data_IF_998158800015
#
_entry.id   IF_998158800015
#
_cell.length_a   1.000
_cell.length_b   1.000
_cell.length_c   1.000
_cell.angle_alpha   90.00
_cell.angle_beta   90.00
_cell.angle_gamma   90.00
#
_symmetry.space_group_name_H-M   'P 1'
#
loop_
_entity.id
_entity.type
_entity.pdbx_description
1 polymer ?
#
# COMPACT_ATOMS: atom_id res chain seq x y z
N UNK A 1 43.43 -18.23 -22.86
CA UNK A 1 44.53 -17.82 -22.02
C UNK A 1 44.21 -17.57 -20.81
N UNK A 2 43.58 -18.28 -19.70
CA UNK A 2 44.43 -18.95 -18.74
C UNK A 2 45.23 -18.25 -18.15
N UNK A 3 44.61 -16.57 -17.00
CA UNK A 3 45.70 -16.46 -16.15
C UNK A 3 45.02 -16.86 -14.67
N UNK A 4 45.79 -17.84 -14.09
CA UNK A 4 45.89 -19.03 -12.91
C UNK A 4 45.90 -17.86 -11.98
N UNK A 5 45.63 -18.05 -10.80
CA UNK A 5 45.96 -17.77 -9.00
C UNK A 5 47.06 -17.06 -8.91
N UNK A 6 47.16 -16.30 -7.66
CA UNK A 6 46.16 -16.70 -6.73
C UNK A 6 46.45 -15.68 -5.20
N UNK A 7 46.18 -14.29 -5.15
CA UNK A 7 46.62 -13.53 -3.87
C UNK A 7 45.58 -12.50 -3.63
N UNK A 8 44.59 -12.40 -3.26
CA UNK A 8 44.65 -12.72 -1.77
C UNK A 8 43.40 -12.65 -1.27
N UNK A 9 42.74 -14.15 -0.38
CA UNK A 9 41.68 -14.10 0.51
C UNK A 9 42.13 -13.28 1.53
N UNK A 10 41.04 -12.43 1.48
CA UNK A 10 40.52 -11.77 2.77
C UNK A 10 38.94 -10.67 2.27
N UNK A 11 38.51 -10.92 2.44
CA UNK A 11 36.97 -10.89 2.66
C UNK A 11 35.69 -12.19 2.87
N UNK A 12 35.78 -12.81 3.93
CA UNK A 12 34.78 -13.51 4.55
C UNK A 12 34.37 -12.84 6.03
N UNK A 13 32.92 -12.16 4.97
CA UNK A 13 31.87 -12.30 6.51
C UNK A 13 30.82 -11.33 5.34
N UNK A 14 29.99 -12.71 5.11
CA UNK A 14 28.74 -12.48 4.77
C UNK A 14 28.45 -13.68 3.99
N UNK A 15 27.92 -15.01 5.28
CA UNK A 15 27.42 -15.79 4.78
C UNK A 15 25.79 -15.73 4.44
N UNK A 16 25.18 -16.18 4.21
CA UNK A 16 24.02 -16.27 3.67
C UNK A 16 22.99 -16.29 2.55
N UNK A 17 23.14 -17.71 2.01
CA UNK A 17 21.73 -17.87 1.01
C UNK A 17 20.43 -17.87 2.18
N UNK A 18 19.93 -17.51 1.32
CA UNK A 18 18.12 -17.85 1.27
C UNK A 18 17.35 -16.98 -0.25
N UNK A 19 17.58 -17.92 -0.97
CA UNK A 19 15.78 -18.16 -1.51
C UNK A 19 14.59 -17.31 -1.31
N UNK A 20 14.40 -16.74 -2.46
CA UNK A 20 13.31 -15.90 -2.98
C UNK A 20 12.50 -15.16 -2.01
N UNK A 21 12.66 -13.96 -1.62
CA UNK A 21 11.61 -13.38 -1.24
C UNK A 21 9.86 -13.93 -1.98
N UNK A 22 9.55 -15.00 -1.86
CA UNK A 22 7.89 -14.50 -2.27
C UNK A 22 7.44 -13.46 -1.89
N UNK A 23 7.31 -12.73 -2.46
CA UNK A 23 6.41 -11.25 -2.22
C UNK A 23 5.13 -11.97 -2.01
N UNK A 24 4.96 -12.45 -0.67
CA UNK A 24 3.46 -12.51 -0.22
C UNK A 24 2.33 -11.96 -1.25
N UNK A 25 1.84 -13.05 -1.59
CA UNK A 25 0.30 -12.95 -2.32
C UNK A 25 -0.01 -12.11 -0.55
N UNK A 26 -0.01 -10.63 -0.67
CA UNK A 26 -1.02 -9.89 0.00
C UNK A 26 -2.59 -10.23 -0.83
N UNK A 27 -2.93 -11.57 -0.73
CA UNK A 27 -4.46 -11.64 -1.04
C UNK A 27 -5.00 -10.76 -1.05
N UNK A 28 -5.48 -10.17 -2.54
CA UNK A 28 -6.32 -9.30 -2.75
C UNK A 28 -6.85 -8.00 -1.45
N UNK A 29 -6.17 -7.37 -1.58
CA UNK A 29 -6.71 -5.71 -1.11
C UNK A 29 -6.92 -4.55 -1.92
N UNK A 30 -7.01 -5.02 -3.35
CA UNK A 30 -8.22 -3.98 -3.58
C UNK A 30 -9.30 -3.93 -3.96
N UNK A 31 -9.70 -4.77 -2.88
CA UNK A 31 -11.30 -4.64 -2.07
C UNK A 31 -10.51 -3.04 -1.61
N UNK A 32 -11.57 -2.31 -2.17
CA UNK A 32 -11.93 -0.44 -1.57
C UNK A 32 -12.34 -0.87 0.05
N UNK A 33 -11.24 -0.36 0.64
CA UNK A 33 -11.52 -0.41 2.27
C UNK A 33 -12.78 -0.21 2.30
N UNK A 34 -13.61 -0.97 2.54
CA UNK A 34 -14.83 -0.26 3.14
C UNK A 34 -14.75 0.87 4.07
N UNK A 35 -14.89 1.97 3.36
CA UNK A 35 -14.54 2.85 4.15
C UNK A 35 -15.59 3.91 5.14
N UNK A 36 -14.70 3.33 6.33
CA UNK A 36 -15.43 3.90 7.74
C UNK A 36 -14.93 5.30 7.34
N UNK A 37 -15.48 6.50 7.25
CA UNK A 37 -15.20 7.54 7.00
C UNK A 37 -14.51 8.30 8.16
N UNK A 38 -13.82 7.43 8.81
CA UNK A 38 -12.47 8.04 9.63
C UNK A 38 -11.61 8.51 9.68
N UNK A 39 -11.67 9.64 8.41
CA UNK A 39 -10.77 10.47 7.98
C UNK A 39 -9.85 11.41 9.10
N UNK A 40 -8.80 11.38 9.34
CA UNK A 40 -8.29 12.61 10.32
C UNK A 40 -8.01 14.27 9.19
N UNK A 41 -8.89 15.33 9.44
CA UNK A 41 -8.42 16.60 8.78
C UNK A 41 -7.09 17.29 9.40
N UNK A 42 -6.41 17.18 7.71
CA UNK A 42 -4.87 17.38 8.17
C UNK A 42 -4.42 16.76 6.91
N UNK A 43 -4.84 15.62 6.36
CA UNK A 43 -4.16 14.83 5.38
C UNK A 43 -4.10 15.25 4.40
N UNK A 44 -2.90 15.67 3.02
CA UNK A 44 -3.32 16.34 2.33
C UNK A 44 -4.33 15.88 1.23
N UNK A 45 -4.51 14.67 1.08
CA UNK A 45 -5.99 14.04 0.54
C UNK A 45 -7.38 14.27 0.83
N UNK A 46 -7.76 14.60 1.97
CA UNK A 46 -8.30 14.88 2.63
C UNK A 46 -8.99 16.08 3.11
N UNK A 47 -9.80 16.56 2.45
CA UNK A 47 -10.79 17.95 2.85
C UNK A 47 -12.20 17.93 3.98
N UNK A 48 -12.50 18.65 4.64
CA UNK A 48 -13.80 18.56 5.60
C UNK A 48 -15.07 18.75 4.61
N UNK A 49 -15.07 19.09 2.89
CA UNK A 49 -15.60 18.70 1.72
C UNK A 49 -15.59 17.61 1.93
N UNK A 50 -14.85 16.74 1.35
CA UNK A 50 -14.66 15.04 0.89
C UNK A 50 -14.99 14.51 1.95
N UNK A 51 -14.55 14.77 3.04
CA UNK A 51 -14.93 13.98 4.47
C UNK A 51 -16.51 13.75 4.36
N UNK A 52 -17.00 15.02 4.60
CA UNK A 52 -18.84 14.80 4.04
C UNK A 52 -19.20 14.21 3.77
N UNK A 53 -18.58 14.31 1.93
CA UNK A 53 -19.12 13.79 1.23
C UNK A 53 -18.93 12.21 1.16
N UNK A 54 -17.99 12.22 1.97
CA UNK A 54 -17.53 10.25 2.14
C UNK A 54 -18.96 9.98 3.40
N UNK A 55 -18.90 10.79 4.45
CA UNK A 55 -20.31 10.49 5.44
C UNK A 55 -21.71 10.42 4.52
N UNK A 56 -21.53 11.25 3.78
CA UNK A 56 -23.26 11.06 2.65
C UNK A 56 -22.96 9.98 2.71
N UNK A 57 -22.12 9.41 1.70
CA UNK A 57 -22.39 8.28 1.22
C UNK A 57 -22.57 7.41 2.06
N UNK A 58 -21.76 7.03 3.10
CA UNK A 58 -21.73 5.84 4.24
C UNK A 58 -23.26 5.89 4.42
N UNK A 59 -23.84 6.95 4.85
CA UNK A 59 -25.46 7.14 4.85
C UNK A 59 -26.49 6.12 3.71
N UNK A 60 -25.69 6.31 2.23
CA UNK A 60 -26.68 6.21 1.24
C UNK A 60 -26.37 4.13 1.19
N UNK A 61 -24.93 3.43 1.36
CA UNK A 61 -24.33 2.63 1.42
C UNK A 61 -23.68 2.34 2.49
N UNK A 62 -23.92 1.85 3.60
CA UNK A 62 -23.35 1.73 5.00
C UNK A 62 -22.46 0.79 4.65
N UNK A 63 -21.49 0.81 4.65
CA UNK A 63 -20.06 -0.62 4.73
C UNK A 63 -19.74 -0.70 3.28
N UNK A 64 -20.50 0.15 2.30
CA UNK A 64 -19.74 -0.27 1.42
C UNK A 64 -19.57 0.85 0.46
N UNK A 65 -18.82 2.23 0.72
CA UNK A 65 -18.49 3.47 0.38
C UNK A 65 -17.08 2.92 -0.55
N UNK A 66 -16.91 3.02 -1.53
CA UNK A 66 -15.33 2.95 -2.24
C UNK A 66 -14.79 4.09 -2.36
N UNK A 67 -13.52 4.13 -1.38
CA UNK A 67 -12.82 4.74 -1.63
C UNK A 67 -11.94 5.33 -3.19
N UNK A 68 -11.70 6.34 -4.44
CA UNK A 68 -11.56 6.24 -5.36
C UNK A 68 -9.77 6.74 -5.25
N UNK A 69 -8.51 6.06 -5.87
CA UNK A 69 -7.62 6.59 -5.55
C UNK A 69 -7.22 7.99 -6.45
N UNK A 70 -7.77 8.89 -5.79
CA UNK A 70 -7.27 10.34 -6.43
C UNK A 70 -6.90 11.34 -4.71
N UNK A 71 -6.66 12.23 -5.30
CA UNK A 71 -6.29 13.33 -4.07
C UNK A 71 -7.01 14.42 -5.17
N UNK A 72 -7.88 15.54 -4.09
CA UNK A 72 -8.79 14.94 -3.48
C UNK A 72 -9.56 13.78 -3.61
N UNK A 73 -9.41 13.01 -2.04
CA UNK A 73 -9.63 11.79 -1.99
C UNK A 73 -11.60 11.62 -2.81
N UNK A 74 -12.27 10.61 -3.55
CA UNK A 74 -13.53 10.85 -3.78
C UNK A 74 -14.05 9.85 -3.37
N UNK A 75 -15.21 9.56 -2.88
CA UNK A 75 -16.21 8.64 -2.53
C UNK A 75 -17.39 8.15 -3.58
N UNK A 76 -17.65 6.98 -3.60
CA UNK A 76 -18.42 5.86 -4.45
C UNK A 76 -19.16 4.88 -3.71
N UNK A 77 -20.61 5.22 -3.83
CA UNK A 77 -21.33 4.12 -3.37
C UNK A 77 -21.16 2.82 -4.64
N UNK A 78 -21.05 1.53 -4.83
CA UNK A 78 -20.88 0.69 -5.66
C UNK A 78 -22.58 0.28 -6.59
#
# INVERSE_FOLDING_TARGET
>A
MRFCSSLLLLLALACGSSTEPAQDSSSGADAPAAGDCDYELGDPCITEENLAACQARAAECPGEVLVLESCPLQFACP
#
